data_IF_030917417134
#
_entry.id   IF_030917417134
#
_cell.length_a   1.000
_cell.length_b   1.000
_cell.length_c   1.000
_cell.angle_alpha   90.00
_cell.angle_beta   90.00
_cell.angle_gamma   90.00
#
_symmetry.space_group_name_H-M   'P 1'
#
loop_
_entity.id
_entity.type
_entity.pdbx_description
1 polymer ?
#
# COMPACT_ATOMS: atom_id res chain seq x y z
N UNK A 1 -25.39 0.30 -14.25
CA UNK A 1 -24.80 0.05 -15.70
C UNK A 1 -24.64 1.25 -15.74
N UNK A 2 -23.58 1.81 -15.12
CA UNK A 2 -22.58 3.30 -15.71
C UNK A 2 -21.20 3.19 -15.38
N UNK A 3 -20.38 2.09 -16.48
CA UNK A 3 -18.90 2.29 -16.41
C UNK A 3 -19.11 2.78 -18.12
N UNK A 4 -18.72 3.74 -17.88
CA UNK A 4 -17.88 5.16 -18.94
C UNK A 4 -19.14 4.75 -19.88
N UNK A 5 -20.24 5.91 -19.68
CA UNK A 5 -21.32 5.46 -20.95
C UNK A 5 -20.43 6.72 -21.71
N UNK A 6 -19.71 7.77 -21.52
CA UNK A 6 -19.72 8.75 -22.53
C UNK A 6 -18.28 8.76 -22.94
N UNK A 7 -17.37 8.00 -21.97
CA UNK A 7 -15.37 8.35 -22.24
C UNK A 7 -15.12 9.73 -21.98
N UNK A 8 -16.23 10.52 -21.16
CA UNK A 8 -15.56 11.42 -20.60
C UNK A 8 -14.79 11.43 -19.49
N UNK A 9 -14.02 11.75 -19.23
CA UNK A 9 -13.27 11.45 -17.47
C UNK A 9 -14.28 12.11 -16.63
N UNK A 10 -14.56 11.64 -15.71
CA UNK A 10 -15.41 12.68 -14.56
C UNK A 10 -14.96 13.34 -14.23
N UNK A 11 -15.75 14.47 -13.73
CA UNK A 11 -15.07 15.54 -12.75
C UNK A 11 -15.13 15.77 -11.29
N UNK A 12 -15.79 14.90 -11.09
CA UNK A 12 -16.02 14.76 -9.44
C UNK A 12 -16.31 13.08 -9.27
N UNK A 13 -16.01 12.36 -8.28
CA UNK A 13 -15.43 11.19 -7.76
C UNK A 13 -16.06 10.03 -8.46
N UNK A 14 -15.53 8.69 -9.30
CA UNK A 14 -16.39 7.55 -10.11
C UNK A 14 -17.07 6.75 -9.12
N UNK A 15 -18.22 6.18 -10.01
CA UNK A 15 -19.20 5.68 -9.43
C UNK A 15 -18.65 4.32 -9.39
N UNK A 16 -17.22 4.11 -9.68
CA UNK A 16 -16.23 2.72 -9.26
C UNK A 16 -14.92 2.48 -8.79
N UNK A 17 -14.93 2.48 -7.59
CA UNK A 17 -13.47 2.45 -7.33
C UNK A 17 -11.87 2.22 -8.84
N UNK A 18 -11.33 3.74 -8.47
CA UNK A 18 -11.05 3.59 -9.68
C UNK A 18 -9.22 2.56 -10.54
N UNK A 19 -9.16 1.35 -9.11
CA UNK A 19 -9.13 0.14 -9.56
C UNK A 19 -9.72 -0.79 -10.17
N UNK A 20 -10.88 -0.92 -10.16
CA UNK A 20 -11.62 -1.53 -10.71
C UNK A 20 -12.35 -1.32 -11.72
N UNK A 21 -12.03 0.52 -12.06
CA UNK A 21 -12.16 1.01 -13.55
C UNK A 21 -11.07 0.56 -14.28
N UNK A 22 -9.51 0.27 -14.03
CA UNK A 22 -8.70 -0.27 -14.69
C UNK A 22 -8.74 -1.62 -15.08
N UNK A 23 -9.26 -2.16 -14.45
CA UNK A 23 -9.47 -3.93 -14.41
C UNK A 23 -10.27 -3.89 -15.63
N UNK A 24 -11.62 -3.18 -15.72
CA UNK A 24 -12.44 -3.22 -16.81
C UNK A 24 -12.51 -3.20 -17.74
N UNK A 25 -11.53 -1.73 -17.50
CA UNK A 25 -10.91 -1.31 -19.49
C UNK A 25 -10.04 -2.11 -19.69
N UNK A 26 -8.74 -2.86 -18.92
CA UNK A 26 -7.70 -3.51 -19.40
C UNK A 26 -8.36 -4.80 -19.96
N UNK A 27 -9.24 -5.39 -19.22
CA UNK A 27 -9.90 -6.30 -19.70
C UNK A 27 -10.99 -6.65 -20.48
N UNK A 28 -11.22 -5.24 -21.32
CA UNK A 28 -12.62 -5.06 -22.35
C UNK A 28 -13.72 -5.70 -21.79
N UNK A 29 -14.18 -5.75 -20.48
CA UNK A 29 -14.97 -5.94 -20.14
C UNK A 29 -16.28 -5.35 -20.04
N UNK A 30 -17.29 -5.68 -20.66
CA UNK A 30 -18.83 -5.17 -21.06
C UNK A 30 -18.49 -4.06 -21.98
N UNK A 31 -19.01 -3.03 -21.71
CA UNK A 31 -18.73 -1.28 -22.35
C UNK A 31 -17.67 -0.38 -22.18
N UNK A 32 -16.51 -1.25 -21.32
CA UNK A 32 -15.54 -0.33 -21.27
C UNK A 32 -14.98 0.22 -22.44
N UNK A 33 -14.14 1.00 -22.65
CA UNK A 33 -13.43 2.23 -23.29
C UNK A 33 -11.81 2.19 -22.59
N UNK A 34 -11.27 1.73 -23.55
CA UNK A 34 -9.67 2.28 -23.23
C UNK A 34 -9.34 3.61 -22.17
N UNK A 35 -8.40 3.31 -21.46
CA UNK A 35 -8.22 4.40 -20.24
C UNK A 35 -6.62 5.05 -20.87
N UNK A 36 -6.49 6.46 -21.05
CA UNK A 36 -5.49 6.93 -21.10
C UNK A 36 -4.28 6.23 -20.20
N UNK A 37 -3.08 6.13 -21.07
CA UNK A 37 -1.83 5.28 -20.78
C UNK A 37 -0.73 5.88 -20.66
N UNK A 38 -0.82 7.00 -21.09
CA UNK A 38 0.16 8.21 -20.97
C UNK A 38 0.21 9.81 -20.60
N UNK A 39 1.09 10.88 -20.22
CA UNK A 39 1.05 11.80 -19.93
C UNK A 39 0.43 12.61 -21.01
N UNK A 40 0.81 12.60 -21.85
CA UNK A 40 0.36 13.23 -23.49
C UNK A 40 -0.63 12.75 -24.04
N UNK A 41 -1.37 11.92 -23.56
CA UNK A 41 -3.03 11.68 -23.35
C UNK A 41 -4.03 11.92 -22.12
N UNK A 42 -3.38 12.29 -20.86
CA UNK A 42 -3.72 12.71 -19.73
C UNK A 42 -2.73 13.64 -18.73
N UNK A 43 -2.29 14.96 -19.14
CA UNK A 43 -1.39 15.32 -17.96
C UNK A 43 -2.33 15.72 -16.61
N UNK A 44 -1.15 15.60 -15.59
CA UNK A 44 -1.80 15.25 -14.22
C UNK A 44 -2.43 16.57 -13.67
N UNK A 45 -3.38 16.18 -13.32
CA UNK A 45 -4.72 17.37 -12.52
C UNK A 45 -4.91 17.03 -11.19
N UNK A 46 -4.83 17.43 -10.50
CA UNK A 46 -4.95 17.69 -9.07
C UNK A 46 -6.76 17.96 -8.79
N UNK A 47 -7.56 16.89 -8.43
CA UNK A 47 -8.87 17.14 -8.25
C UNK A 47 -9.13 17.85 -6.56
N UNK A 48 -10.32 17.98 -6.47
CA UNK A 48 -10.63 19.22 -5.59
C UNK A 48 -9.93 19.08 -3.75
N UNK A 49 -10.42 17.39 -4.08
CA UNK A 49 -9.74 16.37 -2.59
C UNK A 49 -8.20 16.15 -2.72
N UNK A 50 -7.64 16.56 -3.39
CA UNK A 50 -5.79 16.45 -3.81
C UNK A 50 -5.47 15.16 -4.13
N UNK A 51 -6.68 14.73 -4.64
CA UNK A 51 -6.27 12.94 -5.72
C UNK A 51 -5.93 13.64 -6.83
N UNK A 52 -4.66 13.03 -7.64
CA UNK A 52 -3.76 13.12 -8.74
C UNK A 52 -4.62 12.47 -9.92
N UNK A 53 -5.40 12.78 -10.52
CA UNK A 53 -5.91 12.45 -11.99
C UNK A 53 -4.55 12.62 -12.89
N UNK A 54 -3.87 11.39 -13.59
CA UNK A 54 -3.64 11.32 -15.00
C UNK A 54 -2.61 10.06 -14.34
N UNK A 55 -1.66 9.86 -15.24
CA UNK A 55 -1.00 8.23 -16.06
C UNK A 55 0.20 8.23 -15.14
N UNK A 56 1.08 9.27 -14.36
CA UNK A 56 2.27 8.85 -13.64
C UNK A 56 1.82 7.89 -12.60
N UNK A 57 3.24 7.55 -12.07
CA UNK A 57 3.98 6.92 -10.91
C UNK A 57 2.93 7.63 -9.89
N UNK A 58 2.02 6.50 -9.13
CA UNK A 58 1.27 6.72 -7.75
C UNK A 58 -0.57 7.99 -8.00
N UNK A 59 -0.61 7.94 -9.47
CA UNK A 59 -1.98 8.89 -10.08
C UNK A 59 -2.63 7.65 -10.43
N UNK A 60 -3.89 8.00 -10.30
CA UNK A 60 -5.03 7.55 -10.42
C UNK A 60 -4.95 6.70 -11.68
N UNK A 61 -4.57 7.25 -12.84
CA UNK A 61 -4.13 6.08 -14.08
C UNK A 61 -2.91 5.46 -14.18
N UNK A 62 -2.27 5.49 -13.25
CA UNK A 62 -0.94 4.63 -13.08
C UNK A 62 -1.29 2.70 -13.61
N UNK A 63 -0.81 2.54 -14.44
CA UNK A 63 -0.45 1.10 -15.15
C UNK A 63 -0.34 0.21 -13.90
N UNK A 64 0.59 0.33 -13.06
CA UNK A 64 1.19 -0.17 -11.95
C UNK A 64 0.01 -0.57 -11.04
N UNK A 65 -1.10 0.13 -10.90
CA UNK A 65 -2.55 -0.15 -9.86
C UNK A 65 -3.28 -1.48 -10.62
N UNK A 66 -3.05 -2.05 -11.70
CA UNK A 66 -3.08 -3.39 -12.90
C UNK A 66 -2.46 -4.54 -11.90
N UNK A 67 -1.63 -4.15 -11.44
CA UNK A 67 -0.46 -5.50 -10.31
C UNK A 67 -1.71 -5.92 -9.05
N UNK A 68 -1.85 -4.48 -8.42
CA UNK A 68 -2.61 -4.72 -7.25
C UNK A 68 -3.75 -5.46 -8.13
N UNK A 69 -4.36 -4.88 -9.03
CA UNK A 69 -5.94 -5.72 -9.04
C UNK A 69 -5.15 -7.51 -9.56
N UNK A 70 -4.55 -7.61 -10.12
CA UNK A 70 -4.35 -8.75 -10.24
C UNK A 70 -4.22 -9.80 -9.17
N UNK A 71 -2.63 -9.13 -8.32
CA UNK A 71 -2.54 -9.57 -6.93
C UNK A 71 -3.74 -9.83 -5.87
N UNK A 72 -4.77 -8.60 -6.40
CA UNK A 72 -6.15 -9.30 -5.84
C UNK A 72 -6.81 -10.56 -5.95
N UNK A 73 -7.02 -10.72 -6.87
CA UNK A 73 -7.76 -11.50 -7.83
C UNK A 73 -6.88 -12.71 -7.67
N UNK A 74 -5.95 -13.18 -7.64
CA UNK A 74 -5.01 -14.15 -7.27
C UNK A 74 -5.34 -14.49 -6.27
N UNK A 75 -5.25 -13.80 -4.71
CA UNK A 75 -5.62 -13.97 -3.27
C UNK A 75 -6.91 -13.86 -2.80
N UNK A 76 -7.81 -13.53 -3.76
CA UNK A 76 -9.39 -13.28 -3.52
C UNK A 76 -9.84 -14.27 -2.33
N UNK A 77 -9.89 -15.75 -2.70
CA UNK A 77 -9.63 -16.80 -1.58
C UNK A 77 -8.53 -17.00 -0.69
N UNK A 78 -7.58 -16.72 -0.63
CA UNK A 78 -6.09 -16.95 -0.28
C UNK A 78 -5.65 -15.61 0.35
N UNK A 79 -6.12 -15.62 1.68
CA UNK A 79 -5.76 -14.32 2.57
C UNK A 79 -4.85 -14.76 3.13
N UNK A 80 -3.80 -13.85 3.97
CA UNK A 80 -2.90 -14.16 4.72
C UNK A 80 -3.58 -14.23 6.47
N UNK A 81 -2.97 -15.51 6.73
CA UNK A 81 -3.08 -15.81 7.99
C UNK A 81 -2.76 -14.95 8.98
N UNK A 82 -4.16 -13.96 9.72
CA UNK A 82 -3.89 -13.35 11.08
C UNK A 82 -3.68 -14.12 12.30
N UNK A 83 -2.60 -13.63 13.23
CA UNK A 83 -3.02 -14.56 14.43
C UNK A 83 -4.16 -13.80 15.27
N UNK A 84 -4.70 -14.67 15.45
CA UNK A 84 -5.87 -14.57 16.22
C UNK A 84 -5.98 -14.78 18.12
N UNK A 85 -4.65 -15.19 18.15
CA UNK A 85 -4.41 -15.14 19.77
C UNK A 85 -3.66 -13.78 20.04
N UNK A 86 -4.02 -12.81 20.92
CA UNK A 86 -3.49 -11.90 21.25
C UNK A 86 -2.53 -12.29 21.98
N UNK A 87 -1.46 -11.77 22.16
CA UNK A 87 -0.19 -11.89 22.83
C UNK A 87 -0.67 -10.85 24.18
N UNK A 88 -0.27 -11.87 25.46
CA UNK A 88 -0.53 -11.05 26.66
C UNK A 88 0.78 -11.32 27.46
N UNK A 89 1.18 -9.72 27.83
CA UNK A 89 2.71 -9.73 28.68
C UNK A 89 2.21 -8.69 29.98
N UNK A 90 2.98 -8.66 30.73
CA UNK A 90 3.35 -8.00 31.80
C UNK A 90 4.06 -6.53 31.27
N UNK A 91 4.07 -5.74 31.24
CA UNK A 91 4.93 -4.25 31.31
C UNK A 91 5.09 -3.74 32.51
N UNK A 92 6.43 -2.93 32.86
CA UNK A 92 6.55 -1.98 33.62
C UNK A 92 5.72 -0.75 34.04
N UNK A 93 6.10 -0.59 35.03
CA UNK A 93 4.80 1.05 34.87
C UNK A 93 5.44 1.65 34.29
N UNK A 94 6.77 2.15 34.12
CA UNK A 94 7.70 3.24 32.98
C UNK A 94 7.96 1.97 32.03
N UNK A 95 7.91 2.76 30.62
CA UNK A 95 8.03 1.59 29.29
C UNK A 95 8.20 2.57 28.33
N UNK A 96 9.66 2.36 27.30
CA UNK A 96 9.59 3.14 25.84
C UNK A 96 9.18 2.12 25.10
N UNK A 97 8.28 3.01 23.79
CA UNK A 97 7.58 2.09 22.64
C UNK A 97 8.73 3.16 21.83
N UNK A 98 9.02 2.33 20.87
CA UNK A 98 9.23 2.89 19.12
C UNK A 98 8.04 2.21 18.30
N UNK A 99 6.97 2.83 17.75
CA UNK A 99 5.97 2.54 16.79
C UNK A 99 6.41 3.13 15.26
N UNK A 100 6.38 2.25 14.64
CA UNK A 100 6.53 2.63 13.11
C UNK A 100 5.12 2.07 11.99
N UNK A 101 5.02 2.75 11.03
CA UNK A 101 4.00 2.13 9.97
C UNK A 101 4.65 2.17 8.40
N UNK A 102 4.25 1.55 7.23
CA UNK A 102 4.51 1.92 6.12
C UNK A 102 5.98 1.40 5.90
N UNK A 103 5.90 0.36 6.68
CA UNK A 103 7.28 -0.24 6.27
C UNK A 103 7.75 -0.89 5.17
N UNK A 104 7.06 -1.33 4.70
CA UNK A 104 7.75 -2.04 3.52
C UNK A 104 6.99 -1.53 1.82
N UNK A 105 7.42 -0.21 2.17
CA UNK A 105 7.40 0.71 1.02
C UNK A 105 8.59 1.61 0.94
N UNK A 106 9.60 0.11 0.02
CA UNK A 106 10.56 1.09 -1.14
C UNK A 106 11.85 -0.02 -0.72
N UNK A 107 12.73 0.33 -1.13
CA UNK A 107 13.94 -0.08 -1.39
C UNK A 107 14.62 -0.38 0.38
N UNK A 108 15.39 -1.42 0.66
CA UNK A 108 15.70 -1.87 1.54
C UNK A 108 17.36 -1.94 1.88
N UNK A 109 18.02 -0.83 1.15
CA UNK A 109 19.23 -0.25 0.93
C UNK A 109 19.82 0.21 1.73
N UNK A 110 21.01 1.15 2.12
CA UNK A 110 21.45 2.10 3.10
C UNK A 110 21.32 3.42 2.97
N UNK A 111 20.43 3.58 1.98
CA UNK A 111 19.99 5.35 1.94
C UNK A 111 18.67 4.75 2.43
N UNK A 112 17.28 3.90 2.15
CA UNK A 112 16.33 3.81 2.50
C UNK A 112 15.73 4.82 3.28
N UNK A 113 14.43 5.17 3.44
CA UNK A 113 13.97 5.99 4.61
C UNK A 113 13.47 4.91 5.57
N UNK A 114 13.08 3.35 5.47
CA UNK A 114 13.01 2.66 6.31
C UNK A 114 13.95 2.39 7.33
N UNK A 115 15.90 2.69 6.32
CA UNK A 115 16.33 2.05 7.01
C UNK A 115 16.93 3.31 8.39
N UNK A 116 16.45 4.40 7.32
CA UNK A 116 16.94 5.58 8.23
C UNK A 116 16.34 5.65 9.47
N UNK A 117 14.41 5.10 9.72
CA UNK A 117 13.56 5.14 10.38
C UNK A 117 14.24 4.13 11.41
N UNK A 118 14.34 3.17 11.05
CA UNK A 118 15.42 2.08 11.93
C UNK A 118 16.42 2.54 12.63
N UNK A 119 17.15 3.40 12.44
CA UNK A 119 18.23 3.28 12.72
C UNK A 119 18.14 4.96 13.94
N UNK A 120 16.76 5.38 13.47
CA UNK A 120 16.51 6.71 15.32
C UNK A 120 15.70 5.24 16.32
N UNK A 121 14.62 4.55 15.59
CA UNK A 121 14.22 3.60 16.42
C UNK A 121 14.97 2.74 17.42
N UNK A 122 16.39 2.39 17.08
CA UNK A 122 17.76 1.68 17.72
C UNK A 122 17.91 2.44 18.69
N UNK A 123 18.12 4.27 18.38
CA UNK A 123 18.90 5.28 19.51
C UNK A 123 17.66 5.20 20.30
N UNK A 124 16.49 4.53 20.22
CA UNK A 124 15.57 4.93 20.90
C UNK A 124 15.56 4.10 22.31
N UNK A 125 16.24 3.35 22.17
CA UNK A 125 16.11 1.95 23.21
C UNK A 125 15.18 1.61 24.09
N UNK A 126 14.50 1.80 22.72
CA UNK A 126 12.83 1.13 23.09
C UNK A 126 12.37 -0.32 23.81
N UNK A 127 12.21 -0.81 24.94
CA UNK A 127 11.72 -1.89 25.15
C UNK A 127 11.05 -2.75 24.24
N UNK A 128 9.89 -2.20 23.98
CA UNK A 128 9.36 -2.89 22.63
C UNK A 128 8.88 -1.57 21.35
N UNK A 129 9.39 -2.35 20.38
CA UNK A 129 8.79 -2.24 19.21
C UNK A 129 7.67 -2.41 18.38
N UNK A 130 6.88 -1.85 17.48
CA UNK A 130 5.51 -2.08 16.94
C UNK A 130 5.58 -1.61 15.97
N UNK A 131 5.10 -2.53 15.00
CA UNK A 131 4.48 -2.15 13.65
C UNK A 131 3.12 -2.08 13.39
N UNK A 132 2.87 -0.93 12.43
CA UNK A 132 1.06 -1.09 12.21
C UNK A 132 0.58 -1.22 11.25
N UNK A 133 1.37 -2.03 10.27
CA UNK A 133 1.23 -2.17 8.95
C UNK A 133 2.14 -2.19 8.15
N UNK A 134 1.01 -2.14 6.96
CA UNK A 134 2.39 -1.87 5.95
C UNK A 134 3.29 -2.21 5.60
N UNK A 135 3.38 -3.37 5.76
CA UNK A 135 4.59 -4.12 5.37
C UNK A 135 4.84 -4.76 3.77
N UNK A 136 3.93 -4.86 3.39
CA UNK A 136 3.92 -5.83 2.22
C UNK A 136 2.47 -4.53 1.59
N UNK A 137 2.89 -4.87 -0.07
CA UNK A 137 2.24 -4.43 -0.95
C UNK A 137 0.97 -5.10 -1.64
N UNK A 138 0.68 -6.45 -1.21
CA UNK A 138 -0.07 -7.55 -1.42
C UNK A 138 -0.68 -8.47 -0.71
N UNK A 139 0.31 -8.14 0.20
CA UNK A 139 -0.34 -9.73 1.38
C UNK A 139 0.27 -11.07 1.51
N UNK A 140 1.34 -11.29 0.18
CA UNK A 140 1.83 -12.44 0.55
C UNK A 140 3.20 -12.80 1.30
N UNK A 141 2.78 -13.77 1.90
CA UNK A 141 3.37 -13.79 3.14
C UNK A 141 5.54 -13.55 2.87
N UNK A 142 5.73 -13.98 1.60
CA UNK A 142 6.81 -14.08 1.14
C UNK A 142 7.36 -12.33 1.14
N UNK A 143 6.79 -11.28 1.42
CA UNK A 143 6.73 -10.50 0.82
C UNK A 143 7.21 -9.63 3.15
N UNK A 144 6.27 -10.29 3.30
CA UNK A 144 6.46 -9.73 4.55
C UNK A 144 7.49 -10.48 5.64
N UNK A 145 8.33 -12.03 5.13
CA UNK A 145 9.36 -12.43 6.03
C UNK A 145 10.62 -11.33 5.46
N UNK A 146 10.58 -10.62 3.95
CA UNK A 146 11.93 -10.24 3.84
C UNK A 146 11.92 -8.74 3.74
N UNK A 147 10.64 -8.02 4.37
CA UNK A 147 10.14 -6.72 4.40
C UNK A 147 10.29 -6.36 5.94
N UNK A 148 10.56 -7.21 6.84
CA UNK A 148 10.66 -7.44 8.27
C UNK A 148 11.96 -7.72 8.89
N UNK A 149 12.72 -8.34 7.59
CA UNK A 149 13.98 -8.40 7.86
C UNK A 149 15.05 -7.36 8.49
N UNK A 150 14.61 -6.22 8.28
CA UNK A 150 15.20 -5.17 8.41
C UNK A 150 14.68 -4.69 9.85
N UNK A 151 13.58 -4.84 10.56
CA UNK A 151 12.84 -4.47 11.53
C UNK A 151 14.06 -4.13 12.96
N UNK A 152 13.32 -3.57 13.36
CA UNK A 152 14.75 -2.97 14.94
C UNK A 152 13.70 -3.89 15.93
N UNK A 153 14.15 -4.68 16.55
CA UNK A 153 13.90 -4.93 18.29
C UNK A 153 14.08 -4.00 19.24
N UNK A 154 12.89 -4.32 19.77
CA UNK A 154 12.77 -3.49 21.79
C UNK A 154 13.68 -4.52 22.09
N UNK A 155 13.97 -4.28 23.54
CA UNK A 155 14.70 -5.23 24.57
C UNK A 155 14.05 -6.34 24.82
N UNK A 156 12.56 -6.20 24.92
CA UNK A 156 11.99 -7.40 25.22
C UNK A 156 10.68 -8.00 24.03
N UNK A 157 10.80 -7.05 22.98
CA UNK A 157 10.45 -7.94 22.19
C UNK A 157 9.76 -6.72 20.95
N UNK A 158 9.25 -7.52 19.71
CA UNK A 158 8.75 -7.01 18.34
C UNK A 158 7.67 -7.20 18.37
N UNK A 159 6.52 -6.25 17.56
CA UNK A 159 5.29 -6.66 17.77
C UNK A 159 4.33 -5.73 15.84
#
# INVERSE_FOLDING_TARGET
>A
QYVLEHGDLPTDEPSVPWELSHGLSILHMGSAKALPTSESQLPTRVLKDGTLLGCRKWELLDLLWSEALIKWIENLRRHATFATTPMVMMMDREVVLAIAGDWGTGPFDSHAPAVAVANQMQLAQADFTIHLGDVYYAGTGSEEDVDMAGWPMGKHGAF
#
